data_IF_015993177016
#
_entry.id   IF_015993177016
#
_cell.length_a   1.000
_cell.length_b   1.000
_cell.length_c   1.000
_cell.angle_alpha   90.00
_cell.angle_beta   90.00
_cell.angle_gamma   90.00
#
_symmetry.space_group_name_H-M   'P 1'
#
loop_
_entity.id
_entity.type
_entity.pdbx_description
1 polymer ?
#
# COMPACT_ATOMS: atom_id res chain seq x y z
N UNK A 1 4.08 20.57 -40.00
CA UNK A 1 2.79 21.47 -40.00
C UNK A 1 2.29 21.20 -39.38
N UNK A 2 1.11 21.42 -38.27
CA UNK A 2 0.76 21.60 -36.83
C UNK A 2 -0.99 20.93 -37.61
N UNK A 3 -1.16 19.92 -36.41
CA UNK A 3 -2.28 19.95 -35.72
C UNK A 3 -3.70 19.77 -36.29
N UNK A 4 -4.63 18.79 -36.34
CA UNK A 4 -5.94 18.90 -34.89
C UNK A 4 -6.66 17.75 -34.76
N UNK A 5 -6.82 17.57 -33.75
CA UNK A 5 -7.77 16.88 -32.97
C UNK A 5 -9.57 17.13 -32.63
N UNK A 6 -10.84 16.51 -33.10
CA UNK A 6 -11.89 16.64 -32.59
C UNK A 6 -12.85 15.53 -33.12
N UNK A 7 -13.42 14.71 -31.84
CA UNK A 7 -15.24 14.36 -31.84
C UNK A 7 -15.24 13.16 -32.63
N UNK A 8 -15.38 12.15 -31.80
CA UNK A 8 -16.80 11.38 -31.74
C UNK A 8 -17.20 10.50 -30.01
N UNK A 9 -17.63 11.12 -29.40
CA UNK A 9 -19.99 11.00 -29.31
C UNK A 9 -19.68 9.26 -29.35
N UNK A 10 -20.41 8.88 -28.59
CA UNK A 10 -21.34 8.28 -27.65
C UNK A 10 -22.25 7.37 -28.64
N UNK A 11 -22.28 6.45 -27.50
CA UNK A 11 -23.33 5.41 -27.40
C UNK A 11 -22.98 4.57 -26.26
N UNK A 12 -23.88 4.67 -25.22
CA UNK A 12 -23.90 3.56 -24.51
C UNK A 12 -25.69 2.76 -24.21
N UNK A 13 -26.29 1.81 -24.02
CA UNK A 13 -27.37 1.08 -24.06
C UNK A 13 -27.94 1.93 -23.16
N UNK A 14 -29.37 2.26 -23.27
CA UNK A 14 -30.90 2.02 -22.75
C UNK A 14 -31.34 0.25 -22.82
N UNK A 15 -31.36 0.51 -21.61
CA UNK A 15 -32.12 -0.83 -20.96
C UNK A 15 -33.22 -0.35 -20.03
N UNK A 16 -34.26 -0.66 -19.81
CA UNK A 16 -35.32 -0.11 -19.00
C UNK A 16 -36.10 -1.67 -18.66
N UNK A 17 -36.06 -1.99 -17.02
CA UNK A 17 -37.00 -2.75 -16.54
C UNK A 17 -36.70 -2.92 -15.03
N UNK A 18 -37.18 -2.33 -13.75
CA UNK A 18 -37.76 -2.64 -12.76
C UNK A 18 -36.65 -3.12 -11.49
N UNK A 19 -36.91 -3.23 -10.24
CA UNK A 19 -38.44 -2.38 -9.51
C UNK A 19 -37.90 -2.12 -8.08
N UNK A 20 -38.27 -0.88 -7.98
CA UNK A 20 -38.41 -0.09 -6.22
C UNK A 20 -38.26 -0.35 -4.89
N UNK A 21 -37.41 0.13 -4.57
CA UNK A 21 -37.08 0.31 -3.25
C UNK A 21 -36.74 -0.70 -1.86
N UNK A 22 -35.35 -0.51 -1.55
CA UNK A 22 -35.28 -0.62 0.05
C UNK A 22 -33.81 -0.46 0.69
N UNK A 23 -32.90 -0.51 0.02
CA UNK A 23 -31.20 -0.80 0.40
C UNK A 23 -30.79 0.74 -0.21
N UNK A 24 -30.97 1.57 -0.40
CA UNK A 24 -30.64 2.60 -0.50
C UNK A 24 -29.82 3.73 0.29
N UNK A 25 -30.40 3.76 1.55
CA UNK A 25 -29.57 4.79 2.75
C UNK A 25 -28.18 3.98 3.56
N UNK A 26 -27.63 3.48 3.28
CA UNK A 26 -25.96 3.28 3.71
C UNK A 26 -24.98 4.31 3.39
N UNK A 27 -24.96 4.67 2.06
CA UNK A 27 -24.12 5.72 1.81
C UNK A 27 -24.84 6.90 1.01
N UNK A 28 -25.15 7.84 1.88
CA UNK A 28 -25.74 8.92 1.27
C UNK A 28 -25.20 9.84 0.36
N UNK A 29 -25.57 9.69 -0.83
CA UNK A 29 -25.08 9.83 -1.82
C UNK A 29 -27.03 11.28 -2.45
N UNK A 30 -26.70 12.36 -1.40
CA UNK A 30 -27.33 13.17 -1.74
C UNK A 30 -26.80 13.87 -3.41
N UNK A 31 -28.15 13.99 -4.43
CA UNK A 31 -28.01 14.35 -5.03
C UNK A 31 -28.06 16.10 -5.09
N UNK A 32 -26.81 16.55 -4.91
CA UNK A 32 -26.26 17.87 -4.98
C UNK A 32 -25.30 18.78 -5.63
N UNK A 33 -25.59 18.93 -6.70
CA UNK A 33 -23.99 19.47 -7.19
C UNK A 33 -22.73 20.44 -6.80
N UNK A 34 -23.36 20.92 -5.08
CA UNK A 34 -22.21 21.47 -4.47
C UNK A 34 -21.83 21.03 -3.13
N UNK A 35 -22.56 19.67 -2.61
CA UNK A 35 -22.20 19.11 -1.24
C UNK A 35 -21.00 19.75 -0.88
N UNK A 36 -19.87 19.13 -1.53
CA UNK A 36 -18.56 18.88 -1.24
C UNK A 36 -17.55 20.30 -0.78
N UNK A 37 -17.69 21.14 -1.38
CA UNK A 37 -17.08 22.69 -0.78
C UNK A 37 -17.75 23.46 0.07
N UNK A 38 -18.79 22.93 0.46
CA UNK A 38 -19.49 23.47 1.36
C UNK A 38 -19.31 23.03 2.93
N UNK A 39 -19.03 21.81 2.99
CA UNK A 39 -18.47 21.17 3.90
C UNK A 39 -17.06 21.02 4.58
N UNK A 40 -16.32 20.95 5.86
CA UNK A 40 -15.53 21.08 6.46
C UNK A 40 -14.32 20.16 6.05
N UNK A 41 -13.36 20.01 5.48
CA UNK A 41 -12.76 18.80 5.04
C UNK A 41 -12.52 17.72 6.39
N UNK A 42 -12.07 18.41 7.75
CA UNK A 42 -12.15 18.13 8.86
C UNK A 42 -13.08 18.57 9.92
N UNK A 43 -14.11 17.95 10.61
CA UNK A 43 -14.73 18.39 11.65
C UNK A 43 -13.90 18.71 12.99
N UNK A 44 -13.78 19.64 13.41
CA UNK A 44 -13.21 20.37 14.51
C UNK A 44 -13.31 21.66 14.98
N UNK A 45 -12.92 22.33 16.59
CA UNK A 45 -13.61 23.38 16.91
C UNK A 45 -12.71 24.22 15.30
N UNK A 46 -13.76 25.01 15.05
CA UNK A 46 -13.11 26.13 14.21
C UNK A 46 -13.24 25.87 12.86
N UNK A 47 -13.87 24.77 11.77
CA UNK A 47 -13.81 24.55 10.91
C UNK A 47 -13.82 24.96 9.99
N UNK A 48 -13.08 24.83 9.60
CA UNK A 48 -12.15 25.58 8.08
C UNK A 48 -12.48 24.74 7.08
N UNK A 49 -12.99 25.50 5.74
CA UNK A 49 -13.30 25.38 4.28
C UNK A 49 -12.41 25.35 3.28
N UNK A 50 -12.12 24.48 2.23
CA UNK A 50 -11.01 24.55 1.59
C UNK A 50 -11.65 25.50 0.54
N UNK A 51 -11.41 26.74 -0.34
CA UNK A 51 -11.91 27.18 -1.69
C UNK A 51 -10.78 26.38 -2.61
N UNK A 52 -9.52 26.48 -2.66
CA UNK A 52 -9.04 26.12 -3.49
C UNK A 52 -8.57 24.98 -3.24
N UNK A 53 -7.05 23.91 -4.44
CA UNK A 53 -6.65 23.10 -4.63
C UNK A 53 -5.68 23.03 -3.38
N UNK A 54 -5.12 24.26 -3.36
CA UNK A 54 -3.46 24.69 -2.13
C UNK A 54 -4.05 24.73 -0.65
N UNK A 55 -5.53 25.19 -0.73
CA UNK A 55 -5.77 25.25 0.91
C UNK A 55 -6.47 24.17 1.33
N UNK A 56 -6.30 22.78 0.42
CA UNK A 56 -7.00 21.58 0.69
C UNK A 56 -5.66 20.90 0.66
N UNK A 57 -4.72 21.25 0.25
CA UNK A 57 -2.97 20.51 0.39
C UNK A 57 -2.77 20.68 1.65
N UNK A 58 -2.83 22.00 2.02
CA UNK A 58 -2.20 22.96 2.92
C UNK A 58 -2.87 22.04 4.53
N UNK A 59 -4.15 21.81 4.55
CA UNK A 59 -5.26 21.09 5.39
C UNK A 59 -4.87 19.90 5.60
N UNK A 60 -4.89 18.82 3.91
CA UNK A 60 -4.14 17.67 4.44
C UNK A 60 -2.49 17.47 4.62
N UNK A 61 -2.02 17.84 4.61
CA UNK A 61 -0.69 18.19 5.13
C UNK A 61 -0.37 18.42 6.57
N UNK A 62 -1.14 19.36 7.28
CA UNK A 62 -1.63 20.04 8.22
C UNK A 62 -2.21 18.72 9.37
N UNK A 63 -3.16 17.87 8.97
CA UNK A 63 -3.49 16.61 9.22
C UNK A 63 -2.79 15.96 9.63
N UNK A 64 -1.63 15.53 8.45
CA UNK A 64 -0.91 14.23 8.85
C UNK A 64 0.34 14.88 9.24
N UNK A 65 0.73 15.92 9.77
CA UNK A 65 1.72 16.62 10.79
C UNK A 65 0.96 16.62 12.29
N UNK A 66 -0.08 16.66 12.43
CA UNK A 66 -0.37 16.56 13.72
C UNK A 66 -0.58 15.41 13.93
N UNK A 67 -0.61 14.24 13.52
CA UNK A 67 -0.83 12.72 13.80
C UNK A 67 0.42 12.06 13.85
N UNK A 68 1.34 12.50 13.17
CA UNK A 68 2.49 11.75 12.84
C UNK A 68 3.74 12.77 13.04
N UNK A 69 3.95 13.77 13.88
CA UNK A 69 5.42 14.98 13.65
C UNK A 69 6.51 14.67 13.41
N UNK A 70 6.94 13.23 13.78
CA UNK A 70 8.27 12.67 13.95
C UNK A 70 8.21 11.75 12.50
N UNK A 71 7.42 11.70 11.67
CA UNK A 71 7.65 10.79 10.64
C UNK A 71 7.91 11.78 8.88
N UNK A 72 9.15 12.29 8.97
CA UNK A 72 9.91 13.46 8.48
C UNK A 72 9.79 13.06 6.86
N UNK A 73 9.99 11.84 6.52
CA UNK A 73 10.14 11.07 5.34
C UNK A 73 8.18 10.85 4.75
N UNK A 74 7.53 10.25 5.64
CA UNK A 74 5.99 10.11 5.47
C UNK A 74 5.21 11.70 4.78
N UNK A 75 5.69 12.61 6.05
CA UNK A 75 5.11 14.43 5.86
C UNK A 75 5.40 14.43 4.18
N UNK A 76 7.12 14.73 3.87
CA UNK A 76 7.29 15.52 3.13
C UNK A 76 7.00 14.22 1.66
N UNK A 77 6.73 13.34 1.74
CA UNK A 77 5.56 12.62 0.59
C UNK A 77 4.55 12.72 0.18
N UNK A 78 3.68 12.58 1.66
CA UNK A 78 2.50 13.59 1.22
C UNK A 78 2.24 15.18 1.29
N UNK A 79 3.72 15.72 1.04
CA UNK A 79 3.00 17.33 0.99
C UNK A 79 3.48 17.10 -0.42
N UNK A 80 4.88 16.68 -1.06
CA UNK A 80 5.04 16.85 -2.49
C UNK A 80 3.94 16.15 -3.33
N UNK A 81 3.28 14.97 -3.01
CA UNK A 81 1.99 14.70 -3.40
C UNK A 81 0.87 15.48 -3.94
N UNK A 82 0.35 15.96 -3.04
CA UNK A 82 -0.76 16.95 -2.03
C UNK A 82 -0.32 18.06 -3.36
N UNK A 83 0.79 18.34 -3.45
CA UNK A 83 1.13 20.49 -4.07
C UNK A 83 1.17 19.67 -5.72
N UNK A 84 1.53 18.51 -5.98
CA UNK A 84 1.24 17.91 -7.05
C UNK A 84 -0.06 17.99 -7.83
N UNK A 85 -0.47 17.73 -7.60
CA UNK A 85 -2.55 17.18 -7.41
C UNK A 85 -3.27 18.15 -6.96
N UNK A 86 -2.90 19.45 -6.94
CA UNK A 86 -3.66 20.50 -6.47
C UNK A 86 -4.62 20.82 -7.97
N UNK A 87 -4.33 20.95 -9.18
CA UNK A 87 -5.20 20.93 -10.07
C UNK A 87 -6.11 20.17 -10.23
N UNK A 88 -6.18 18.58 -9.76
CA UNK A 88 -7.15 17.70 -9.41
C UNK A 88 -7.89 18.74 -8.42
N UNK A 89 -7.60 18.98 -7.51
CA UNK A 89 -8.06 19.21 -6.29
C UNK A 89 -9.10 20.40 -6.58
N UNK A 90 -8.82 20.84 -7.63
CA UNK A 90 -9.59 22.58 -8.05
C UNK A 90 -10.49 22.30 -9.04
N UNK A 91 -9.74 21.03 -9.90
CA UNK A 91 -11.28 20.57 -10.74
C UNK A 91 -12.56 19.95 -10.49
N UNK A 92 -11.46 18.90 -9.21
CA UNK A 92 -12.57 17.91 -8.34
C UNK A 92 -12.70 17.71 -6.94
N UNK A 93 -13.01 18.83 -6.26
CA UNK A 93 -12.97 18.72 -5.16
C UNK A 93 -13.22 17.68 -3.97
N UNK A 94 -13.91 16.69 -4.11
CA UNK A 94 -14.28 15.44 -3.73
C UNK A 94 -13.23 14.53 -3.76
N UNK A 95 -12.07 15.02 -4.70
CA UNK A 95 -10.92 13.86 -4.79
C UNK A 95 -9.70 14.37 -2.83
N UNK A 96 -9.82 15.36 -2.89
CA UNK A 96 -9.38 16.02 -0.91
C UNK A 96 -10.04 14.90 -0.03
N UNK A 97 -11.50 14.45 -0.23
CA UNK A 97 -11.71 13.50 0.75
C UNK A 97 -11.41 12.48 0.70
N UNK A 98 -11.45 11.99 -0.78
CA UNK A 98 -10.90 10.74 -0.97
C UNK A 98 -8.98 10.64 -0.41
N UNK A 99 -8.63 11.89 -0.70
CA UNK A 99 -7.00 11.92 -0.21
C UNK A 99 -7.00 12.12 1.09
N UNK A 100 -8.38 12.72 2.28
CA UNK A 100 -7.98 12.41 3.69
C UNK A 100 -8.16 10.94 3.92
N UNK A 101 -8.63 10.27 3.70
CA UNK A 101 -9.15 8.53 3.63
C UNK A 101 -7.93 8.22 3.24
N UNK A 102 -7.41 8.07 2.16
CA UNK A 102 -6.39 7.84 1.74
C UNK A 102 -4.65 7.69 2.15
N UNK A 103 -4.52 8.60 2.96
CA UNK A 103 -3.54 9.20 3.57
C UNK A 103 -2.74 8.58 5.22
N UNK A 104 -3.79 7.73 5.42
CA UNK A 104 -4.00 6.85 6.24
C UNK A 104 -3.81 5.52 6.26
N UNK A 105 -2.98 4.63 6.68
CA UNK A 105 -3.33 3.33 6.68
C UNK A 105 -4.18 2.26 6.84
N UNK A 106 -4.65 1.60 5.83
CA UNK A 106 -5.97 0.89 6.34
C UNK A 106 -4.67 -0.48 7.47
N UNK A 107 -3.63 -0.75 7.50
CA UNK A 107 -3.30 -1.83 8.48
C UNK A 107 -1.85 -0.97 8.90
N UNK A 108 -0.91 -1.30 9.85
CA UNK A 108 -0.27 -1.23 10.06
C UNK A 108 0.35 -2.35 11.45
N UNK A 109 1.26 -2.98 10.80
CA UNK A 109 1.85 -4.28 11.33
C UNK A 109 3.15 -4.31 12.11
N UNK A 110 3.63 -4.12 13.17
CA UNK A 110 4.68 -4.29 14.03
C UNK A 110 5.15 -5.33 14.89
N UNK A 111 6.13 -6.29 14.70
CA UNK A 111 6.09 -7.70 15.01
C UNK A 111 7.97 -7.28 15.89
N UNK A 112 8.05 -8.54 16.86
CA UNK A 112 9.30 -8.97 17.33
C UNK A 112 9.76 -9.53 16.61
N UNK A 113 11.11 -9.62 16.03
CA UNK A 113 11.85 -10.63 15.28
C UNK A 113 13.09 -11.55 15.95
N UNK A 114 12.75 -12.71 16.85
CA UNK A 114 13.27 -12.97 17.44
C UNK A 114 14.45 -14.24 16.48
N UNK A 115 16.01 -14.60 16.83
CA UNK A 115 16.60 -15.14 15.99
C UNK A 115 18.12 -15.50 16.86
N UNK A 116 19.08 -16.62 16.52
CA UNK A 116 20.08 -16.78 17.14
C UNK A 116 21.34 -16.91 15.72
N UNK A 117 22.33 -16.20 16.62
CA UNK A 117 24.00 -15.83 15.58
C UNK A 117 24.49 -17.12 15.18
N UNK A 118 25.15 -17.29 15.12
CA UNK A 118 26.12 -18.58 14.14
C UNK A 118 27.23 -18.74 15.39
N UNK A 119 27.05 -17.91 16.51
CA UNK A 119 27.35 -17.82 18.11
C UNK A 119 27.09 -18.24 19.32
N UNK A 120 25.38 -18.86 18.52
CA UNK A 120 24.61 -19.26 19.58
C UNK A 120 24.01 -17.82 20.59
N UNK A 121 24.00 -16.68 20.23
CA UNK A 121 23.40 -15.99 20.97
C UNK A 121 21.90 -15.08 19.96
N UNK A 122 20.95 -15.04 21.24
CA UNK A 122 20.14 -14.42 21.15
C UNK A 122 20.18 -13.20 20.74
N UNK A 123 19.32 -12.92 19.36
CA UNK A 123 19.14 -11.54 18.58
C UNK A 123 17.82 -11.20 18.72
N UNK A 124 17.38 -10.17 18.56
CA UNK A 124 16.07 -9.35 18.34
C UNK A 124 16.07 -7.94 17.44
N UNK A 125 15.32 -8.32 16.32
CA UNK A 125 14.72 -7.15 15.45
C UNK A 125 13.37 -6.58 15.45
N UNK A 126 12.87 -5.47 14.73
CA UNK A 126 11.36 -5.49 14.66
C UNK A 126 11.40 -5.25 13.35
N UNK A 127 10.57 -6.63 12.62
CA UNK A 127 9.72 -6.14 11.87
C UNK A 127 8.54 -5.84 11.70
N UNK A 128 8.33 -5.44 9.94
CA UNK A 128 6.92 -4.23 9.60
C UNK A 128 6.82 -4.44 8.45
N UNK A 129 5.22 -4.30 8.72
CA UNK A 129 4.47 -4.43 7.14
C UNK A 129 3.16 -3.07 7.35
N UNK A 130 3.21 -2.41 6.72
CA UNK A 130 2.65 -1.56 6.19
C UNK A 130 1.35 -1.94 5.24
N UNK A 131 0.38 -2.11 5.09
CA UNK A 131 -0.60 -2.62 4.12
C UNK A 131 -1.53 -1.13 4.13
N UNK A 132 -1.09 0.04 3.36
CA UNK A 132 -1.55 1.16 3.29
C UNK A 132 -2.93 1.55 2.53
N UNK A 133 -2.77 0.66 1.02
CA UNK A 133 -4.56 0.67 0.39
C UNK A 133 -4.91 -0.11 -0.37
N UNK A 134 -5.64 -1.10 -0.23
CA UNK A 134 -5.93 -2.16 -1.35
C UNK A 134 -7.79 -1.81 -2.19
N UNK A 135 -7.58 -0.56 -2.59
CA UNK A 135 -8.43 -0.11 -3.03
C UNK A 135 -8.30 -0.24 -4.84
N UNK A 136 -7.30 -0.72 -5.11
CA UNK A 136 -6.88 -1.18 -6.75
C UNK A 136 -6.69 -2.93 -6.67
N UNK A 137 -6.83 -3.52 -5.35
CA UNK A 137 -6.23 -4.71 -6.03
C UNK A 137 -5.55 -5.29 -4.54
N UNK A 138 -4.52 -6.70 -4.30
CA UNK A 138 -3.89 -6.74 -2.86
C UNK A 138 -3.12 -5.95 -2.98
N UNK A 139 -2.62 -5.28 -1.73
CA UNK A 139 -1.67 -5.44 -1.23
C UNK A 139 -0.17 -5.82 -1.99
N UNK A 140 0.29 -4.97 -2.99
CA UNK A 140 2.01 -5.06 -3.24
C UNK A 140 3.20 -4.29 -2.34
N UNK A 141 4.10 -4.95 -2.12
CA UNK A 141 5.15 -4.03 -2.03
C UNK A 141 6.41 -4.46 -1.46
N UNK A 142 7.39 -4.05 -1.53
CA UNK A 142 8.82 -4.64 -1.71
C UNK A 142 8.88 -4.88 0.10
N UNK A 143 10.17 -5.36 0.56
CA UNK A 143 10.35 -5.39 1.77
C UNK A 143 11.91 -5.14 1.80
N UNK A 144 12.51 -4.21 3.41
CA UNK A 144 13.55 -3.53 3.03
C UNK A 144 14.20 -3.95 4.54
N UNK A 145 15.67 -4.86 3.90
CA UNK A 145 16.74 -5.15 5.50
C UNK A 145 17.13 -4.20 5.83
N UNK A 146 17.47 -3.31 6.25
CA UNK A 146 18.24 -1.90 6.59
C UNK A 146 18.85 -1.51 8.34
N UNK A 147 19.21 -1.56 9.06
CA UNK A 147 19.38 -0.62 10.58
C UNK A 147 18.48 0.49 10.23
N UNK A 148 18.15 1.13 9.67
CA UNK A 148 17.87 2.55 9.97
C UNK A 148 16.08 2.21 9.09
N UNK A 149 15.79 1.14 8.79
CA UNK A 149 14.21 0.66 8.59
C UNK A 149 13.50 1.01 9.78
N UNK A 150 12.75 2.10 9.69
CA UNK A 150 11.57 2.45 10.80
C UNK A 150 10.50 2.61 10.20
N UNK A 151 9.39 2.74 11.41
CA UNK A 151 8.42 2.73 11.42
C UNK A 151 7.71 3.70 10.37
N UNK A 152 8.33 4.93 10.43
CA UNK A 152 8.12 6.18 9.71
C UNK A 152 8.45 5.60 7.72
N UNK A 153 9.76 5.56 8.07
CA UNK A 153 10.54 5.20 6.69
C UNK A 153 9.54 3.96 5.69
N UNK A 154 8.90 2.66 6.74
CA UNK A 154 8.38 1.91 5.82
C UNK A 154 6.68 2.36 5.71
N UNK A 155 6.01 3.42 6.12
CA UNK A 155 5.08 4.30 5.95
C UNK A 155 4.57 4.78 4.61
N UNK A 156 6.04 5.72 4.25
CA UNK A 156 6.41 6.44 3.64
C UNK A 156 6.19 5.59 2.35
N UNK A 157 7.17 4.72 2.25
CA UNK A 157 7.18 3.61 1.11
C UNK A 157 6.04 3.11 0.83
N UNK A 158 5.62 2.84 1.78
CA UNK A 158 4.36 2.41 1.32
C UNK A 158 3.40 3.02 1.07
N UNK A 159 2.67 4.44 1.11
CA UNK A 159 2.20 5.32 0.70
C UNK A 159 2.52 5.79 -0.85
N UNK A 160 4.05 5.73 -1.38
CA UNK A 160 4.17 6.02 -2.92
C UNK A 160 4.03 4.68 -3.46
N UNK A 161 4.28 3.69 -2.63
CA UNK A 161 3.95 2.26 -3.63
C UNK A 161 2.13 2.64 -4.01
N UNK A 162 1.09 2.76 -3.37
CA UNK A 162 0.22 3.10 -3.67
C UNK A 162 0.00 3.87 -5.30
N UNK A 163 0.49 5.00 -5.58
CA UNK A 163 -0.28 5.33 -6.73
C UNK A 163 1.49 4.93 -7.77
N UNK A 164 2.54 4.70 -7.35
CA UNK A 164 3.02 3.60 -8.24
C UNK A 164 2.46 2.29 -8.97
N UNK A 165 1.58 1.76 -8.22
CA UNK A 165 1.28 0.24 -8.85
C UNK A 165 -0.29 0.86 -9.65
N UNK A 166 -1.12 1.29 -8.98
CA UNK A 166 -2.21 2.26 -9.45
C UNK A 166 -1.99 2.70 -11.01
N UNK A 167 -0.70 2.97 -11.16
CA UNK A 167 -0.25 3.26 -12.78
C UNK A 167 0.18 1.83 -13.52
N UNK A 168 0.41 0.71 -12.91
CA UNK A 168 0.68 -0.27 -13.75
C UNK A 168 -0.05 -1.27 -13.35
N UNK A 169 -1.14 -1.39 -12.85
CA UNK A 169 -2.40 -2.13 -12.46
C UNK A 169 -3.09 -2.11 -11.74
N UNK A 170 -3.98 -2.85 -11.63
CA UNK A 170 -5.17 -3.31 -10.37
C UNK A 170 -4.42 -3.73 -9.28
N UNK A 171 -3.00 -2.95 -8.49
CA UNK A 171 -2.56 -3.40 -7.60
C UNK A 171 -2.36 -2.26 -6.07
N UNK A 172 -2.92 -2.81 -5.04
CA UNK A 172 -2.73 -1.97 -3.76
C UNK A 172 -1.53 -1.47 -3.59
N UNK A 173 -1.31 -0.64 -2.71
CA UNK A 173 0.05 -0.35 -1.88
C UNK A 173 0.72 -0.63 -0.47
N UNK A 174 1.97 -1.13 -0.84
CA UNK A 174 2.09 -2.22 0.70
C UNK A 174 3.94 -1.86 0.75
N UNK A 175 4.23 -1.31 1.94
CA UNK A 175 5.80 -1.61 2.01
C UNK A 175 6.20 -2.49 3.36
N UNK A 176 7.16 -3.36 3.69
CA UNK A 176 7.44 -3.87 5.15
C UNK A 176 9.15 -3.81 5.25
N UNK A 177 9.58 -4.65 6.05
CA UNK A 177 10.99 -5.13 6.27
C UNK A 177 11.44 -5.10 7.83
N UNK A 178 12.27 -5.06 8.49
CA UNK A 178 12.86 -4.68 10.01
C UNK A 178 14.26 -4.32 9.65
N UNK A 179 14.70 -3.65 11.16
CA UNK A 179 16.12 -3.09 11.38
C UNK A 179 17.18 -3.88 11.28
N UNK A 180 17.21 -5.34 10.29
CA UNK A 180 18.60 -6.32 10.05
C UNK A 180 19.12 -5.76 9.31
N UNK A 181 20.35 -5.91 9.49
CA UNK A 181 21.55 -5.76 8.68
C UNK A 181 21.73 -7.27 8.14
N UNK A 182 21.62 -7.51 6.51
CA UNK A 182 22.20 -9.25 6.24
C UNK A 182 23.39 -8.99 5.57
N UNK A 183 24.04 -7.73 5.55
CA UNK A 183 25.35 -7.16 4.68
C UNK A 183 26.64 -8.05 5.48
N UNK A 184 26.31 -7.87 6.56
CA UNK A 184 27.37 -8.67 8.04
C UNK A 184 26.92 -10.01 8.24
N UNK A 185 26.31 -10.74 7.74
CA UNK A 185 25.68 -12.02 8.53
C UNK A 185 26.22 -12.96 7.70
N UNK A 186 26.44 -14.56 8.09
CA UNK A 186 26.64 -15.01 7.19
C UNK A 186 25.08 -16.13 6.76
N UNK A 187 25.42 -16.46 6.27
CA UNK A 187 23.92 -17.23 4.69
C UNK A 187 22.79 -17.42 5.87
N UNK A 188 23.22 -18.71 6.53
CA UNK A 188 22.76 -19.27 7.86
C UNK A 188 21.73 -18.05 8.75
N UNK A 189 22.55 -17.46 9.48
CA UNK A 189 22.17 -16.42 9.80
C UNK A 189 20.56 -15.58 9.30
N UNK A 190 21.19 -15.35 7.88
CA UNK A 190 20.10 -14.78 6.84
C UNK A 190 18.87 -15.96 6.76
N UNK A 191 19.34 -16.72 6.72
CA UNK A 191 17.94 -17.55 6.84
C UNK A 191 17.09 -18.47 7.93
N UNK A 192 17.91 -18.39 8.86
CA UNK A 192 17.32 -18.03 10.06
C UNK A 192 16.23 -16.59 10.98
N UNK A 193 17.15 -15.93 10.38
CA UNK A 193 16.27 -14.09 10.48
C UNK A 193 15.25 -14.16 9.18
N UNK A 194 14.71 -14.96 7.68
CA UNK A 194 13.87 -14.94 7.23
C UNK A 194 12.95 -15.79 7.97
N UNK A 195 13.13 -16.96 8.40
CA UNK A 195 11.96 -17.55 8.90
C UNK A 195 11.82 -17.72 10.01
N UNK A 196 12.26 -16.55 11.30
CA UNK A 196 11.74 -16.06 12.11
C UNK A 196 10.47 -14.70 11.47
N UNK A 197 11.28 -14.10 10.78
CA UNK A 197 10.60 -12.71 10.16
C UNK A 197 8.73 -13.52 9.04
N UNK A 198 9.77 -14.50 8.60
CA UNK A 198 8.32 -15.24 8.25
C UNK A 198 6.72 -15.61 9.02
N UNK A 199 7.83 -16.18 10.34
CA UNK A 199 6.61 -17.03 10.92
C UNK A 199 5.78 -15.85 11.50
N UNK A 200 5.85 -14.77 11.91
CA UNK A 200 4.67 -13.98 12.51
C UNK A 200 4.34 -12.82 11.28
N UNK A 201 4.89 -12.85 9.89
CA UNK A 201 4.22 -12.02 8.95
C UNK A 201 3.50 -12.88 7.90
N UNK A 202 3.46 -13.89 7.56
CA UNK A 202 2.92 -15.21 7.10
C UNK A 202 1.40 -15.02 7.45
N UNK A 203 0.67 -14.84 8.97
CA UNK A 203 -0.36 -14.46 9.38
C UNK A 203 -1.11 -13.56 8.28
N UNK A 204 -0.52 -12.36 7.95
CA UNK A 204 -0.99 -10.93 7.24
C UNK A 204 -0.87 -11.32 5.86
N UNK A 205 0.03 -11.93 5.61
CA UNK A 205 0.36 -12.08 3.72
C UNK A 205 -0.90 -13.25 3.31
N UNK A 206 -0.65 -12.98 2.06
CA UNK A 206 -1.66 -14.05 0.58
C UNK A 206 -1.78 -13.86 -0.47
N UNK A 207 -2.04 -14.90 -1.52
CA UNK A 207 -1.85 -14.40 -2.87
C UNK A 207 -3.03 -13.36 -3.14
N UNK A 208 -4.33 -13.16 -2.73
CA UNK A 208 -5.37 -12.53 -2.75
C UNK A 208 -4.88 -11.29 -1.68
N UNK A 209 -4.54 -11.16 -0.69
CA UNK A 209 -4.40 -10.11 0.38
C UNK A 209 -3.20 -9.24 0.49
N UNK A 210 -1.90 -9.62 0.43
CA UNK A 210 -0.82 -9.18 0.65
C UNK A 210 0.40 -10.05 -0.03
N UNK A 211 1.17 -9.08 -1.30
CA UNK A 211 2.40 -9.88 -1.73
C UNK A 211 3.67 -9.29 -1.63
N UNK A 212 4.19 -9.51 -0.29
CA UNK A 212 5.69 -9.22 -0.57
C UNK A 212 6.60 -9.14 -1.76
N UNK A 213 7.28 -8.44 -1.91
CA UNK A 213 8.44 -8.70 -3.35
C UNK A 213 9.64 -8.14 -2.95
N UNK A 214 10.73 -8.29 -3.47
CA UNK A 214 12.18 -7.72 -3.34
C UNK A 214 12.00 -6.17 -2.77
N UNK A 215 13.38 -5.88 -2.93
CA UNK A 215 13.33 -4.74 -2.05
C UNK A 215 15.24 -4.26 -1.50
N UNK A 216 15.32 -3.33 -0.86
CA UNK A 216 16.59 -3.24 -0.45
C UNK A 216 17.17 -4.40 0.24
N UNK A 217 18.15 -4.67 -0.28
CA UNK A 217 18.49 -6.07 0.83
C UNK A 217 18.00 -7.35 0.77
N UNK A 218 17.08 -6.95 0.11
CA UNK A 218 15.69 -8.62 0.15
C UNK A 218 15.83 -8.79 -1.54
N UNK A 219 16.80 -9.54 -1.96
CA UNK A 219 16.40 -10.37 -3.13
C UNK A 219 16.16 -11.77 -3.28
N UNK A 220 16.42 -12.37 -4.33
CA UNK A 220 15.83 -13.40 -4.71
C UNK A 220 16.10 -14.79 -3.63
N UNK A 221 17.09 -14.25 -2.70
CA UNK A 221 17.60 -15.25 -1.76
C UNK A 221 17.23 -15.68 -0.58
N UNK A 222 17.10 -14.12 -0.20
CA UNK A 222 16.15 -13.74 1.08
C UNK A 222 14.91 -13.95 0.84
N UNK A 223 13.80 -14.07 -0.02
CA UNK A 223 12.90 -14.49 -1.02
C UNK A 223 12.36 -15.85 -0.89
N UNK A 224 13.19 -16.44 -1.22
CA UNK A 224 13.43 -17.76 -1.14
C UNK A 224 13.67 -18.93 -0.14
N UNK A 225 14.37 -18.48 0.84
CA UNK A 225 14.04 -18.55 2.67
C UNK A 225 12.73 -18.22 3.18
N UNK A 226 12.22 -16.91 2.99
CA UNK A 226 11.65 -16.58 3.36
C UNK A 226 9.34 -17.50 2.62
N UNK A 227 9.73 -17.76 1.09
CA UNK A 227 8.68 -18.63 0.54
C UNK A 227 9.05 -19.99 1.04
N UNK A 228 9.85 -20.29 1.48
CA UNK A 228 10.35 -22.02 2.00
C UNK A 228 9.23 -21.81 3.27
N UNK A 229 10.08 -21.23 4.00
CA UNK A 229 9.13 -21.09 5.27
C UNK A 229 7.98 -20.61 5.69
N UNK A 230 6.88 -19.61 4.47
CA UNK A 230 5.98 -19.51 4.40
C UNK A 230 5.22 -20.41 3.80
N UNK A 231 5.82 -21.56 3.31
CA UNK A 231 4.97 -22.93 2.78
C UNK A 231 5.11 -23.61 3.68
N UNK A 232 5.96 -23.91 4.66
CA UNK A 232 5.54 -24.52 5.58
C UNK A 232 5.01 -24.45 6.84
N UNK A 233 4.71 -23.36 7.16
CA UNK A 233 3.71 -22.53 7.96
C UNK A 233 1.90 -22.67 7.42
N UNK A 234 1.59 -22.32 6.17
CA UNK A 234 0.63 -22.84 5.71
C UNK A 234 0.26 -24.00 5.33
N UNK A 235 1.10 -24.74 4.93
CA UNK A 235 0.86 -26.23 4.80
C UNK A 235 0.54 -26.33 3.50
N UNK A 236 1.56 -25.25 2.40
CA UNK A 236 1.02 -25.47 1.38
C UNK A 236 1.88 -26.64 0.61
N UNK A 237 1.01 -27.83 0.35
CA UNK A 237 1.98 -29.10 -0.45
C UNK A 237 1.70 -28.55 -1.85
N UNK A 238 2.19 -29.19 -2.66
CA UNK A 238 2.06 -28.98 -4.39
C UNK A 238 0.83 -30.19 -5.31
N UNK A 239 -0.40 -29.86 -4.17
CA UNK A 239 -1.14 -29.61 -5.20
C UNK A 239 -1.71 -28.61 -5.14
N UNK A 240 -1.82 -28.07 -6.39
CA UNK A 240 -2.91 -27.54 -7.66
C UNK A 240 -2.68 -26.01 -6.86
N UNK A 241 -2.45 -25.25 -6.21
CA UNK A 241 -2.57 -23.92 -5.73
C UNK A 241 -1.42 -22.94 -6.13
N UNK A 242 -0.09 -23.82 -6.02
CA UNK A 242 1.14 -23.17 -6.24
C UNK A 242 1.59 -22.68 -7.09
N UNK A 243 1.09 -22.30 -8.46
CA UNK A 243 1.55 -21.58 -9.67
C UNK A 243 1.65 -20.24 -9.74
N UNK A 244 1.14 -19.61 -8.99
CA UNK A 244 0.91 -18.40 -8.70
C UNK A 244 2.03 -17.95 -7.88
N UNK A 245 2.33 -18.35 -6.90
CA UNK A 245 3.23 -18.19 -5.97
C UNK A 245 4.59 -18.11 -6.49
N UNK A 246 4.91 -19.11 -7.27
CA UNK A 246 6.66 -19.03 -7.82
C UNK A 246 6.96 -17.76 -9.09
N UNK A 247 6.11 -17.31 -9.25
CA UNK A 247 6.07 -16.26 -10.20
C UNK A 247 6.01 -14.47 -9.29
N UNK A 248 5.89 -14.76 -8.54
CA UNK A 248 5.36 -13.55 -7.26
C UNK A 248 6.70 -13.29 -6.27
N UNK A 249 7.55 -14.82 -6.30
CA UNK A 249 8.38 -14.83 -5.22
C UNK A 249 9.59 -15.03 -5.80
N UNK A 250 10.10 -15.14 -6.77
CA UNK A 250 11.21 -15.40 -7.07
C UNK A 250 11.47 -15.43 -8.97
N UNK A 251 10.24 -15.91 -9.94
CA UNK A 251 10.36 -16.03 -11.49
C UNK A 251 10.35 -14.80 -11.86
N UNK A 252 11.33 -14.22 -12.41
CA UNK A 252 11.54 -13.17 -13.72
C UNK A 252 10.70 -13.07 -14.93
N UNK A 253 10.01 -14.15 -15.21
CA UNK A 253 9.13 -14.23 -16.57
C UNK A 253 7.26 -13.88 -16.37
N UNK A 254 6.88 -14.62 -15.29
CA UNK A 254 5.39 -14.48 -14.55
C UNK A 254 4.50 -13.59 -14.39
N UNK A 255 5.43 -12.61 -14.21
CA UNK A 255 4.24 -11.35 -12.74
C UNK A 255 2.89 -11.08 -14.05
N UNK A 256 3.10 -12.10 -15.26
CA UNK A 256 1.66 -11.34 -16.27
C UNK A 256 0.44 -12.40 -16.23
N UNK A 257 1.38 -14.03 -15.50
CA UNK A 257 0.67 -14.78 -15.66
C UNK A 257 -0.21 -14.94 -14.35
N UNK A 258 -0.01 -14.65 -13.15
CA UNK A 258 -1.00 -14.29 -11.83
C UNK A 258 -2.02 -13.83 -11.74
N UNK A 259 -2.30 -13.21 -12.48
CA UNK A 259 -3.06 -11.67 -12.95
C UNK A 259 -4.29 -12.06 -14.03
N UNK A 260 -4.15 -13.56 -14.83
CA UNK A 260 -5.33 -13.69 -15.79
C UNK A 260 -5.94 -14.65 -14.97
N UNK A 261 -5.59 -15.17 -13.44
CA UNK A 261 -6.69 -16.58 -12.92
C UNK A 261 -7.28 -16.14 -11.76
N UNK A 262 -7.50 -14.75 -11.33
CA UNK A 262 -8.40 -14.23 -10.18
C UNK A 262 -9.52 -13.82 -10.76
#
# INVERSE_FOLDING_TARGET
MQATWRRAAVRLFSDSSRPTNLMADVHGTTHGKKAWRNKPLFRREGDKKFRTGTEAADMLYEEAHRRDPYQTEFLTAVKSFTESVVPVFDRYPKYAWVMKQLMEPERVIQFRVPWVDDLGSRRVNRGFRVQFSSCCGPYVGGLRFHPETRHGTVKFLAFENVFRNAVYGPLGGAAGGADFNPLDKSEAEIMRFCQSFTTELANYIGPTTDIPTAGVNVGPRELGFMFGQFKRLRQLHPLRRCRAWTGCWGAARTFRKCLVTA
#
